data_IF_333074917428
#
_entry.id   IF_333074917428
#
_cell.length_a   1.000
_cell.length_b   1.000
_cell.length_c   1.000
_cell.angle_alpha   90.00
_cell.angle_beta   90.00
_cell.angle_gamma   90.00
#
_symmetry.space_group_name_H-M   'P 1'
#
loop_
_entity.id
_entity.type
_entity.pdbx_description
1 polymer ?
#
# COMPACT_ATOMS: atom_id res chain seq x y z
N UNK A 1 13.02 1.82 2.83
CA UNK A 1 11.71 1.65 3.64
C UNK A 1 11.65 2.19 4.77
N UNK A 2 11.53 3.48 4.59
CA UNK A 2 10.98 4.59 6.07
C UNK A 2 9.55 4.53 6.48
N UNK A 3 9.40 4.00 7.63
CA UNK A 3 8.20 4.32 8.22
C UNK A 3 7.97 5.40 8.53
N UNK A 4 6.36 5.76 8.99
CA UNK A 4 5.57 7.58 9.41
C UNK A 4 6.26 7.51 10.85
N UNK A 5 7.02 6.32 11.71
CA UNK A 5 7.90 6.90 12.85
C UNK A 5 9.20 6.64 12.92
N UNK A 6 9.63 6.91 11.68
CA UNK A 6 11.38 6.75 11.49
C UNK A 6 11.64 8.38 11.61
N UNK A 7 11.86 8.54 12.42
CA UNK A 7 12.35 10.48 12.96
C UNK A 7 14.13 10.63 12.58
N UNK A 8 14.68 10.47 11.55
CA UNK A 8 16.33 10.19 11.38
C UNK A 8 17.31 10.88 12.03
N UNK A 9 16.34 12.31 11.90
CA UNK A 9 17.59 12.90 12.63
C UNK A 9 17.50 12.73 14.26
N UNK A 10 17.17 11.92 14.76
CA UNK A 10 16.98 11.61 16.25
C UNK A 10 16.81 10.38 16.55
N UNK A 11 16.64 9.07 15.89
CA UNK A 11 16.86 8.00 15.77
C UNK A 11 16.92 7.54 14.14
N UNK A 12 17.69 5.83 14.51
CA UNK A 12 18.02 5.18 13.57
C UNK A 12 16.71 3.93 12.87
N UNK A 13 15.94 4.05 13.82
CA UNK A 13 14.47 2.91 14.03
C UNK A 13 13.42 3.98 13.89
N UNK A 14 12.22 3.43 14.42
CA UNK A 14 10.91 3.56 14.70
C UNK A 14 10.89 4.10 15.98
N UNK A 15 10.75 5.06 16.31
CA UNK A 15 10.49 5.01 17.44
C UNK A 15 8.92 5.77 17.83
N UNK A 16 7.89 4.98 18.30
CA UNK A 16 6.35 5.78 18.32
C UNK A 16 6.14 6.47 20.10
N UNK A 17 7.39 6.73 20.85
CA UNK A 17 7.07 7.52 21.96
C UNK A 17 7.30 8.68 21.48
N UNK A 18 9.06 8.78 20.71
CA UNK A 18 9.26 10.18 20.36
C UNK A 18 8.64 10.96 19.22
N UNK A 19 7.82 10.37 18.13
CA UNK A 19 7.05 10.59 17.30
C UNK A 19 5.58 11.28 17.63
N UNK A 20 5.33 10.31 19.54
CA UNK A 20 4.01 11.12 19.65
C UNK A 20 4.31 12.21 20.59
N UNK A 21 5.52 12.12 21.03
CA UNK A 21 6.23 13.84 21.83
C UNK A 21 6.42 14.82 21.18
N UNK A 22 6.87 14.56 19.89
CA UNK A 22 7.23 15.52 18.52
C UNK A 22 5.50 15.96 18.41
N UNK A 23 4.15 14.97 17.85
CA UNK A 23 3.31 15.44 17.92
C UNK A 23 2.60 16.20 18.85
N UNK A 24 2.89 15.77 19.96
CA UNK A 24 2.28 16.66 21.22
C UNK A 24 3.03 18.07 21.39
N UNK A 25 4.41 18.13 21.15
CA UNK A 25 4.96 19.26 20.76
C UNK A 25 4.41 20.44 20.04
N UNK A 26 4.27 20.17 18.61
CA UNK A 26 3.43 20.67 17.17
C UNK A 26 2.36 21.56 17.94
N UNK A 27 1.12 20.33 18.27
CA UNK A 27 0.03 20.72 19.08
C UNK A 27 0.49 21.67 19.68
N UNK A 28 1.11 21.80 20.93
CA UNK A 28 1.44 22.77 21.74
C UNK A 28 1.74 24.02 21.52
N UNK A 29 2.42 23.89 20.63
CA UNK A 29 3.11 24.92 19.29
C UNK A 29 2.64 25.76 18.76
N UNK A 30 1.87 24.98 18.14
CA UNK A 30 1.06 25.81 17.16
C UNK A 30 -0.49 26.16 17.88
N UNK A 31 -1.45 25.49 18.94
CA UNK A 31 -2.40 26.06 19.53
C UNK A 31 -3.54 24.84 18.52
N UNK A 32 -3.01 24.01 17.52
CA UNK A 32 -3.59 23.49 16.73
C UNK A 32 -4.49 21.97 17.59
N UNK A 33 -5.33 21.95 17.13
CA UNK A 33 -5.99 20.42 17.58
C UNK A 33 -5.44 18.98 16.74
N UNK A 34 -5.44 18.05 17.19
CA UNK A 34 -4.69 17.24 16.38
C UNK A 34 -5.76 16.34 15.63
N UNK A 35 -6.67 16.79 15.89
CA UNK A 35 -8.26 16.90 14.49
C UNK A 35 -8.25 17.23 13.08
N UNK A 36 -7.18 18.75 13.09
CA UNK A 36 -6.71 19.27 12.63
C UNK A 36 -5.53 19.87 11.82
N UNK A 37 -4.81 19.11 12.53
CA UNK A 37 -3.28 18.67 11.82
C UNK A 37 -3.46 17.31 11.39
N UNK A 38 -3.97 16.91 11.64
CA UNK A 38 -4.52 15.12 10.43
C UNK A 38 -5.17 15.55 9.30
N UNK A 39 -5.89 16.81 8.89
CA UNK A 39 -6.35 17.12 7.90
C UNK A 39 -5.41 17.31 6.95
N UNK A 40 -4.41 17.21 7.47
CA UNK A 40 -2.99 17.77 5.75
C UNK A 40 -2.87 16.67 4.91
N UNK A 41 -3.76 15.56 5.31
CA UNK A 41 -3.33 14.02 4.41
C UNK A 41 -4.75 13.89 4.38
N UNK A 42 -5.06 14.08 2.90
CA UNK A 42 -6.33 12.73 2.52
C UNK A 42 -5.86 11.65 2.07
N UNK A 43 -7.05 11.15 3.29
CA UNK A 43 -7.45 9.58 2.72
C UNK A 43 -7.86 9.20 1.60
N UNK A 44 -7.32 8.33 0.38
CA UNK A 44 -7.69 7.78 -0.55
C UNK A 44 -8.19 6.74 0.07
N UNK A 45 -9.42 6.42 -0.71
CA UNK A 45 -9.94 4.87 -0.86
C UNK A 45 -8.72 3.73 -1.05
N UNK A 46 -9.26 2.76 -0.58
CA UNK A 46 -8.10 1.53 -0.40
C UNK A 46 -9.06 0.35 -1.00
N UNK A 47 -8.69 -0.22 -1.83
CA UNK A 47 -9.17 -1.89 -2.41
C UNK A 47 -8.03 -2.71 -2.14
N UNK A 48 -8.04 -3.97 -1.00
CA UNK A 48 -7.50 -5.13 -0.82
C UNK A 48 -8.33 -6.68 -1.16
N UNK A 49 -7.49 -7.41 -2.13
CA UNK A 49 -7.89 -8.55 -2.75
C UNK A 49 -6.61 -9.55 -2.59
N UNK A 50 -7.62 -10.37 -1.54
CA UNK A 50 -6.42 -11.53 -1.07
C UNK A 50 -6.61 -12.85 -1.76
N UNK A 51 -5.40 -13.13 -2.94
CA UNK A 51 -5.85 -14.38 -4.06
C UNK A 51 -4.84 -15.26 -3.64
N UNK A 52 -5.93 -16.53 -3.52
CA UNK A 52 -5.08 -17.83 -3.00
C UNK A 52 -4.26 -18.48 -4.34
N UNK A 53 -3.00 -18.56 -3.82
CA UNK A 53 -2.39 -19.10 -4.53
C UNK A 53 -1.72 -20.45 -4.09
N UNK A 54 -0.99 -21.53 -5.58
CA UNK A 54 -0.15 -22.59 -4.91
C UNK A 54 1.23 -22.14 -4.44
N UNK A 55 1.88 -23.41 -3.81
CA UNK A 55 3.33 -22.93 -3.47
C UNK A 55 4.31 -23.09 -4.05
N UNK A 56 4.26 -23.04 -5.74
CA UNK A 56 5.00 -23.41 -6.93
C UNK A 56 4.71 -21.81 -7.17
N UNK A 57 3.26 -21.42 -7.71
CA UNK A 57 2.86 -19.98 -8.23
C UNK A 57 3.16 -19.21 -6.84
N UNK A 58 3.56 -19.07 -5.91
CA UNK A 58 4.35 -17.81 -4.85
C UNK A 58 5.86 -18.01 -4.83
N UNK A 59 6.52 -19.12 -5.54
CA UNK A 59 8.12 -18.56 -6.14
C UNK A 59 7.87 -18.32 -7.25
N UNK A 60 6.69 -18.72 -8.68
CA UNK A 60 6.94 -18.02 -9.59
C UNK A 60 6.56 -16.21 -9.84
N UNK A 61 5.88 -15.80 -9.01
CA UNK A 61 5.58 -15.09 -8.49
C UNK A 61 6.13 -13.46 -9.23
N UNK A 62 7.61 -13.59 -8.47
CA UNK A 62 8.91 -12.79 -9.12
C UNK A 62 9.40 -12.49 -10.30
N UNK A 63 8.94 -13.88 -10.95
CA UNK A 63 9.45 -13.93 -12.45
C UNK A 63 8.25 -13.89 -13.97
N UNK A 64 7.01 -14.16 -13.33
CA UNK A 64 5.99 -14.14 -13.91
C UNK A 64 6.09 -12.63 -14.70
N UNK A 65 6.41 -12.95 -15.99
CA UNK A 65 6.01 -11.56 -17.52
C UNK A 65 4.56 -10.65 -17.16
N UNK A 66 3.25 -11.58 -17.23
CA UNK A 66 2.39 -11.26 -17.23
C UNK A 66 1.86 -10.62 -16.00
N UNK A 67 2.26 -10.80 -15.28
CA UNK A 67 2.08 -9.97 -13.73
C UNK A 67 2.41 -8.99 -13.64
N UNK A 68 3.89 -8.81 -14.19
CA UNK A 68 4.43 -7.55 -13.86
C UNK A 68 3.99 -6.49 -15.11
N UNK A 69 3.55 -6.78 -16.13
CA UNK A 69 3.19 -6.38 -17.28
C UNK A 69 1.99 -5.85 -16.64
N UNK A 70 1.07 -6.62 -16.21
CA UNK A 70 -0.46 -5.87 -15.39
C UNK A 70 -0.09 -5.09 -14.12
N UNK A 71 0.94 -4.77 -13.44
CA UNK A 71 1.24 -4.21 -12.54
C UNK A 71 1.69 -2.60 -12.93
N UNK A 72 1.95 -2.89 -14.60
CA UNK A 72 2.73 -1.68 -14.75
C UNK A 72 1.56 -1.00 -15.56
N UNK A 73 0.49 -1.76 -15.84
CA UNK A 73 -0.36 -1.08 -17.01
C UNK A 73 -1.43 -0.77 -15.55
N UNK A 74 -1.28 -1.19 -14.72
CA UNK A 74 -2.57 -0.37 -13.83
C UNK A 74 -2.22 0.80 -13.39
N UNK A 75 -0.14 0.55 -12.75
CA UNK A 75 0.22 1.76 -12.19
C UNK A 75 0.03 3.00 -13.49
N UNK A 76 0.13 2.49 -14.71
CA UNK A 76 0.43 3.78 -15.78
C UNK A 76 -1.37 4.71 -16.08
N UNK A 77 -2.39 3.45 -15.90
CA UNK A 77 -3.95 4.01 -15.82
C UNK A 77 -4.02 5.09 -14.42
N UNK A 78 -3.65 4.46 -13.34
CA UNK A 78 -3.16 5.77 -12.08
C UNK A 78 -2.72 6.66 -12.01
N UNK A 79 -1.91 6.38 -12.38
CA UNK A 79 -0.49 7.68 -12.27
C UNK A 79 -0.33 8.15 -11.50
N UNK A 80 -0.19 9.64 -11.17
CA UNK A 80 -0.29 10.54 -9.77
C UNK A 80 -1.59 10.17 -8.62
N UNK A 81 -2.97 9.44 -9.25
CA UNK A 81 -4.09 9.96 -8.79
C UNK A 81 -3.92 8.79 -8.06
N UNK A 82 -3.00 7.51 -7.79
CA UNK A 82 -3.24 5.94 -7.02
C UNK A 82 -2.21 5.61 -7.34
N UNK A 83 -2.46 4.59 -6.18
CA UNK A 83 -1.00 3.16 -6.92
C UNK A 83 -1.53 1.85 -6.63
N UNK A 84 -0.56 1.03 -7.39
CA UNK A 84 -1.36 -0.62 -6.99
C UNK A 84 0.45 -0.76 -6.09
N UNK A 85 0.49 -1.79 -5.27
CA UNK A 85 0.70 -3.01 -4.59
C UNK A 85 0.69 -4.46 -4.27
N UNK A 86 1.40 -4.69 -5.51
CA UNK A 86 1.35 -6.23 -5.13
C UNK A 86 2.24 -7.14 -4.52
N UNK A 87 1.89 -8.00 -3.40
CA UNK A 87 3.19 -8.76 -2.84
C UNK A 87 2.26 -10.12 -2.34
N UNK A 88 3.66 -11.18 -2.29
CA UNK A 88 3.27 -12.49 -1.76
C UNK A 88 3.12 -12.57 -0.38
N UNK A 89 2.43 -12.71 0.15
CA UNK A 89 2.61 -12.88 2.01
C UNK A 89 3.36 -13.95 2.39
N UNK A 90 3.80 -13.65 3.47
CA UNK A 90 5.19 -14.30 3.97
C UNK A 90 5.12 -15.36 4.89
N UNK A 91 3.93 -15.59 5.46
CA UNK A 91 3.26 -16.89 6.13
C UNK A 91 1.92 -17.43 5.92
N UNK A 92 1.18 -16.93 4.51
CA UNK A 92 0.36 -17.42 4.07
C UNK A 92 0.08 -17.77 2.57
N UNK A 93 -0.04 -19.19 1.92
CA UNK A 93 -0.03 -19.04 0.42
C UNK A 93 -1.32 -18.09 -0.66
N UNK A 94 -0.65 -16.76 -0.49
CA UNK A 94 -1.75 -15.50 -1.16
C UNK A 94 -0.74 -14.83 -1.34
N UNK A 95 -1.16 -14.02 -2.34
CA UNK A 95 -0.86 -12.62 -3.18
C UNK A 95 -1.75 -11.57 -2.85
N UNK A 96 -1.13 -10.27 -2.32
CA UNK A 96 -2.34 -9.54 -1.71
C UNK A 96 -2.17 -8.44 -3.27
N UNK A 97 -3.23 -8.13 -3.61
CA UNK A 97 -3.06 -6.99 -4.32
C UNK A 97 -3.60 -5.69 -3.96
N UNK A 98 -2.92 -4.92 -3.34
CA UNK A 98 -3.77 -3.77 -3.27
C UNK A 98 -3.77 -2.59 -3.92
N UNK A 99 -4.68 -1.59 -3.95
CA UNK A 99 -4.71 -0.61 -4.98
C UNK A 99 -5.47 1.13 -4.07
N UNK A 100 -4.68 1.73 -4.19
CA UNK A 100 -5.41 2.93 -3.32
C UNK A 100 -5.64 4.28 -4.64
N UNK A 101 -6.59 4.68 -4.91
CA UNK A 101 -6.79 5.67 -5.87
C UNK A 101 -8.24 6.96 -5.63
N UNK A 102 -8.57 8.01 -6.09
CA UNK A 102 -9.51 8.95 -5.24
C UNK A 102 -10.77 7.79 -6.20
N UNK A 103 -11.15 7.62 -7.03
CA UNK A 103 -12.39 6.83 -7.36
C UNK A 103 -12.26 4.80 -6.95
N UNK A 104 -13.47 4.93 -6.17
CA UNK A 104 -13.13 3.65 -5.69
C UNK A 104 -13.66 2.86 -6.51
N UNK A 105 -14.45 3.14 -7.54
CA UNK A 105 -15.10 2.30 -8.51
C UNK A 105 -13.69 1.44 -9.32
N UNK A 106 -12.89 3.13 -9.64
CA UNK A 106 -12.17 2.59 -10.86
C UNK A 106 -10.95 1.53 -9.98
N UNK A 107 -10.88 1.99 -8.85
CA UNK A 107 -9.84 0.99 -8.09
C UNK A 107 -10.43 -0.87 -8.14
N UNK A 108 -11.57 -0.26 -7.64
CA UNK A 108 -11.98 -1.52 -7.21
C UNK A 108 -12.12 -2.98 -8.59
N UNK A 109 -12.87 -2.34 -9.92
CA UNK A 109 -12.04 -2.50 -11.11
C UNK A 109 -10.81 -2.96 -11.43
N UNK A 110 -9.93 -2.37 -11.53
CA UNK A 110 -8.67 -2.73 -11.72
C UNK A 110 -7.85 -3.66 -10.74
N UNK A 111 -8.15 -3.58 -9.63
CA UNK A 111 -7.78 -4.52 -8.41
C UNK A 111 -8.50 -5.94 -8.76
N UNK A 112 -9.32 -6.33 -8.97
CA UNK A 112 -10.21 -7.13 -9.75
C UNK A 112 -9.91 -7.83 -10.73
N UNK A 113 -9.45 -6.88 -11.90
CA UNK A 113 -8.32 -7.50 -12.87
C UNK A 113 -6.93 -7.71 -12.68
N UNK A 114 -6.47 -7.06 -11.99
CA UNK A 114 -5.03 -7.54 -11.64
C UNK A 114 -5.27 -9.00 -10.65
N UNK A 115 -6.03 -8.92 -9.87
CA UNK A 115 -6.15 -10.10 -8.83
C UNK A 115 -6.72 -11.30 -9.91
N UNK A 116 -7.65 -11.21 -10.75
CA UNK A 116 -7.94 -12.72 -12.08
C UNK A 116 -6.62 -12.88 -12.42
N UNK A 117 -5.49 -12.07 -12.96
CA UNK A 117 -4.04 -12.09 -13.72
C UNK A 117 -3.61 -12.79 -12.80
N UNK A 118 -3.26 -12.88 -11.20
CA UNK A 118 -2.83 -13.46 -10.55
C UNK A 118 -3.18 -14.69 -10.45
N UNK A 119 -4.70 -15.12 -9.88
CA UNK A 119 -5.24 -16.51 -10.21
C UNK A 119 -5.06 -17.62 -11.37
N UNK A 120 -5.22 -16.87 -12.23
CA UNK A 120 -4.53 -17.38 -13.84
C UNK A 120 -3.52 -18.13 -13.70
N UNK A 121 -2.77 -17.28 -13.47
CA UNK A 121 -1.03 -17.42 -13.22
C UNK A 121 -0.61 -18.48 -12.41
N UNK A 122 -1.09 -18.12 -10.86
CA UNK A 122 0.05 -18.73 -9.86
C UNK A 122 -1.35 -19.66 -9.24
N UNK A 123 -2.32 -19.74 -9.49
CA UNK A 123 -3.50 -20.61 -9.02
C UNK A 123 -2.83 -22.33 -8.94
#
# INVERSE_FOLDING_TARGET
>A
DVCSSDLLDHSTTGDGELSGAMLLSIMKRTGEKLSDLAKIMERLPQVLINVKVSREGKLSFYTDREIKAEIERVSEILGDRGRILVRVSGTEPLVRVMLEGENLEEIQNLAEEAAQVVRERLA
#
